data_IF_792998737044
#
_entry.id   IF_792998737044
#
_cell.length_a   1.000
_cell.length_b   1.000
_cell.length_c   1.000
_cell.angle_alpha   90.00
_cell.angle_beta   90.00
_cell.angle_gamma   90.00
#
_symmetry.space_group_name_H-M   'P 1'
#
loop_
_entity.id
_entity.type
_entity.pdbx_description
1 polymer ?
#
# COMPACT_ATOMS: atom_id res chain seq x y z
N UNK A 1 3.85 -6.46 13.21
CA UNK A 1 3.32 -7.35 11.80
C UNK A 1 4.25 -7.92 10.97
N UNK A 2 3.96 -8.90 9.92
CA UNK A 2 4.50 -9.64 8.82
C UNK A 2 4.12 -8.63 7.32
N UNK A 3 4.64 -8.03 6.53
CA UNK A 3 4.02 -7.26 5.71
C UNK A 3 4.70 -7.28 4.47
N UNK A 4 4.32 -7.99 3.30
CA UNK A 4 4.58 -7.69 2.10
C UNK A 4 4.84 -6.76 1.27
N UNK A 5 5.96 -6.11 1.48
CA UNK A 5 5.76 -4.48 0.52
C UNK A 5 6.27 -4.72 -0.71
N UNK A 6 5.35 -3.91 -1.99
CA UNK A 6 5.41 -4.33 -2.95
C UNK A 6 5.61 -2.58 -3.74
N UNK A 7 7.09 -2.03 -4.21
CA UNK A 7 7.38 -0.93 -4.75
C UNK A 7 8.00 -0.21 -4.13
N UNK A 8 9.30 -0.21 -3.87
CA UNK A 8 10.78 0.40 -3.76
C UNK A 8 10.83 1.31 -4.97
N UNK A 9 10.48 1.87 -4.95
CA UNK A 9 10.91 3.61 -5.48
C UNK A 9 10.90 4.57 -4.71
N UNK A 10 10.95 5.98 -5.41
CA UNK A 10 11.09 7.22 -4.41
C UNK A 10 10.42 7.54 -3.28
N UNK A 11 9.08 6.69 -3.47
CA UNK A 11 8.13 6.82 -2.12
C UNK A 11 8.28 5.57 -1.65
N UNK A 12 8.24 4.80 -1.88
CA UNK A 12 7.94 3.30 -1.28
C UNK A 12 9.01 2.98 -0.32
N UNK A 13 10.65 3.41 -0.82
CA UNK A 13 11.50 3.10 -0.19
C UNK A 13 11.64 3.92 1.16
N UNK A 14 11.05 4.74 1.37
CA UNK A 14 11.15 5.38 2.78
C UNK A 14 9.99 5.40 3.21
N UNK A 15 8.85 4.63 2.89
CA UNK A 15 7.94 4.45 3.13
C UNK A 15 8.07 2.73 4.31
N UNK A 16 8.67 1.90 3.36
CA UNK A 16 9.08 0.76 4.29
C UNK A 16 10.05 0.97 5.21
N UNK A 17 11.21 1.49 4.92
CA UNK A 17 11.80 2.35 6.28
C UNK A 17 11.29 2.52 7.39
N UNK A 18 10.27 3.35 7.16
CA UNK A 18 9.30 4.06 8.39
C UNK A 18 8.70 2.89 8.83
N UNK A 19 8.15 1.71 8.32
CA UNK A 19 7.44 0.75 8.38
C UNK A 19 8.84 -0.25 9.47
N UNK A 20 9.99 -0.76 9.01
CA UNK A 20 11.00 -1.07 9.15
C UNK A 20 11.17 -0.60 10.97
N UNK A 21 11.40 0.75 11.01
CA UNK A 21 11.77 1.62 12.24
C UNK A 21 10.48 0.96 12.70
N UNK A 22 8.95 1.03 12.97
CA UNK A 22 8.20 0.58 13.59
C UNK A 22 7.87 -0.76 14.31
N UNK A 23 9.10 -1.22 14.06
CA UNK A 23 9.25 -2.74 14.27
C UNK A 23 8.47 -3.30 13.69
N UNK A 24 8.14 -3.51 12.39
CA UNK A 24 7.32 -4.94 11.81
C UNK A 24 8.06 -5.05 10.90
N UNK A 25 8.12 -6.66 10.33
CA UNK A 25 9.06 -7.39 9.65
C UNK A 25 8.27 -7.27 8.20
N UNK A 26 9.34 -6.77 7.15
CA UNK A 26 9.30 -6.78 6.00
C UNK A 26 9.71 -7.52 5.14
N UNK A 27 8.84 -8.58 3.84
CA UNK A 27 9.23 -8.86 2.87
C UNK A 27 8.81 -7.95 1.76
N UNK A 28 10.40 -7.95 1.17
CA UNK A 28 10.55 -6.75 0.11
C UNK A 28 10.45 -7.24 -1.72
N UNK A 29 9.42 -6.61 -2.32
CA UNK A 29 9.54 -6.83 -3.76
C UNK A 29 9.82 -5.35 -4.58
N UNK A 30 10.35 -6.03 -5.34
CA UNK A 30 10.37 -4.47 -6.66
C UNK A 30 11.18 -5.01 -7.86
N UNK A 31 10.30 -4.06 -8.77
CA UNK A 31 10.82 -5.02 -10.43
C UNK A 31 12.19 -4.98 -10.13
N UNK A 32 13.22 -4.01 -9.78
CA UNK A 32 14.21 -3.69 -10.34
C UNK A 32 14.82 -3.89 -8.82
N UNK A 33 15.56 -4.54 -8.81
CA UNK A 33 16.10 -5.43 -7.48
C UNK A 33 16.78 -4.47 -6.67
N UNK A 34 17.76 -3.60 -7.32
CA UNK A 34 18.92 -3.16 -6.60
C UNK A 34 17.85 -2.27 -5.69
N UNK A 35 16.62 -1.73 -5.72
CA UNK A 35 15.76 -0.88 -4.97
C UNK A 35 15.92 -1.45 -3.72
N UNK A 36 15.77 -2.54 -3.37
CA UNK A 36 15.20 -3.14 -2.64
C UNK A 36 16.46 -3.12 -1.70
N UNK A 37 17.80 -3.02 -1.83
CA UNK A 37 19.07 -3.41 -0.59
C UNK A 37 18.85 -2.37 0.73
N UNK A 38 18.36 -0.71 0.35
CA UNK A 38 18.20 -0.21 1.60
C UNK A 38 17.35 -0.55 2.59
N UNK A 39 16.28 -1.25 2.26
CA UNK A 39 15.75 -1.97 3.13
C UNK A 39 15.79 -3.47 3.27
N UNK A 40 16.86 -4.23 2.79
CA UNK A 40 17.26 -5.26 3.13
C UNK A 40 18.47 -4.61 3.98
N UNK A 41 19.28 -4.08 4.28
CA UNK A 41 20.35 -3.54 4.88
C UNK A 41 19.52 -3.16 6.69
N UNK A 42 18.44 -3.21 6.71
CA UNK A 42 17.27 -2.10 7.81
C UNK A 42 16.89 -3.17 8.26
N UNK A 43 17.09 -4.56 7.50
CA UNK A 43 16.85 -5.88 8.18
C UNK A 43 15.35 -6.99 6.84
N UNK A 44 15.01 -6.04 6.13
CA UNK A 44 14.16 -6.41 5.49
C UNK A 44 14.20 -7.97 4.50
N UNK A 45 13.53 -9.03 4.19
CA UNK A 45 13.64 -10.06 3.69
C UNK A 45 13.04 -9.58 2.14
N UNK A 46 14.47 -9.95 1.29
CA UNK A 46 14.11 -9.98 -0.19
C UNK A 46 12.98 -10.84 -0.48
N UNK A 47 12.37 -10.58 -1.48
CA UNK A 47 11.54 -11.69 -2.01
C UNK A 47 12.08 -11.83 -3.80
N UNK A 48 11.82 -13.15 -4.42
CA UNK A 48 12.27 -12.98 -5.94
C UNK A 48 10.89 -13.05 -6.69
N UNK A 49 9.95 -12.94 -6.07
CA UNK A 49 8.60 -12.61 -6.62
C UNK A 49 7.54 -11.73 -5.80
N UNK A 50 6.48 -11.15 -6.47
CA UNK A 50 5.17 -10.18 -5.73
C UNK A 50 4.52 -11.50 -4.95
N UNK A 51 4.42 -12.78 -4.99
CA UNK A 51 3.74 -13.74 -4.21
C UNK A 51 5.14 -14.37 -3.13
N UNK A 52 5.87 -14.15 -3.46
CA UNK A 52 6.82 -14.82 -2.51
C UNK A 52 6.60 -13.59 -1.00
N UNK A 53 6.94 -12.33 -1.60
CA UNK A 53 6.75 -11.01 -0.18
C UNK A 53 5.17 -11.43 -0.24
N UNK A 54 4.23 -12.11 -0.39
CA UNK A 54 2.73 -11.69 0.26
C UNK A 54 2.96 -13.42 1.18
N UNK A 55 3.88 -13.94 1.00
CA UNK A 55 4.23 -15.58 1.65
C UNK A 55 3.84 -15.04 3.62
N UNK A 56 2.73 -15.86 3.90
CA UNK A 56 2.45 -15.41 5.50
C UNK A 56 2.69 -14.07 5.63
N UNK A 57 2.57 -13.40 4.80
CA UNK A 57 2.18 -11.92 5.28
C UNK A 57 0.42 -11.71 5.97
N UNK A 58 0.84 -10.85 7.21
CA UNK A 58 -0.60 -10.76 7.70
C UNK A 58 -1.15 -9.27 6.75
N UNK A 59 -0.34 -9.02 6.06
CA UNK A 59 -0.69 -7.51 4.82
C UNK A 59 0.21 -6.97 3.60
N UNK A 60 -0.59 -7.03 2.92
CA UNK A 60 0.63 -6.59 1.65
C UNK A 60 0.33 -4.97 1.77
N UNK A 61 1.26 -4.23 1.53
CA UNK A 61 1.19 -2.76 0.75
C UNK A 61 2.26 -2.72 -0.66
N UNK A 62 1.35 -1.93 -1.21
CA UNK A 62 1.53 -1.76 -2.55
C UNK A 62 1.74 -0.24 -3.07
N UNK A 63 3.39 0.48 -3.42
CA UNK A 63 3.79 1.44 -3.49
C UNK A 63 3.63 1.62 -5.30
N UNK A 64 3.11 1.28 -6.19
CA UNK A 64 3.57 1.39 -7.77
C UNK A 64 3.16 2.08 -8.68
N UNK A 65 3.92 2.44 -9.45
CA UNK A 65 3.99 3.85 -10.41
C UNK A 65 2.29 4.09 -11.13
N UNK A 66 1.94 3.43 -11.54
CA UNK A 66 0.72 3.61 -11.85
C UNK A 66 -0.40 2.41 -12.49
N UNK A 67 -1.14 2.36 -13.33
CA UNK A 67 -1.85 1.51 -13.10
C UNK A 67 -1.41 0.28 -14.27
N UNK A 68 -0.79 0.54 -15.45
CA UNK A 68 0.29 -0.21 -16.01
C UNK A 68 1.17 -1.30 -14.67
N UNK A 69 1.97 -0.65 -13.71
CA UNK A 69 2.50 -1.62 -12.41
C UNK A 69 2.01 -2.32 -12.43
N UNK A 70 0.15 -1.89 -11.94
CA UNK A 70 -0.15 -3.06 -10.78
C UNK A 70 -1.27 -3.71 -11.63
N UNK A 71 -1.41 -3.72 -13.10
CA UNK A 71 -2.01 -4.58 -13.97
C UNK A 71 -1.14 -6.08 -14.33
N UNK A 72 0.33 -5.65 -14.28
CA UNK A 72 1.24 -6.44 -14.47
C UNK A 72 1.52 -7.28 -13.41
N UNK A 73 1.61 -6.84 -12.25
CA UNK A 73 1.49 -7.12 -11.15
C UNK A 73 0.59 -8.34 -10.58
N UNK A 74 -0.82 -7.79 -10.47
CA UNK A 74 -2.07 -8.41 -10.29
C UNK A 74 -2.71 -9.47 -11.18
N UNK A 75 -2.61 -8.93 -12.67
CA UNK A 75 -3.04 -9.42 -13.52
C UNK A 75 -2.45 -10.02 -14.55
N UNK A 76 -1.09 -9.45 -14.88
CA UNK A 76 -0.07 -9.68 -16.06
C UNK A 76 0.74 -11.07 -15.78
N UNK A 77 2.18 -10.59 -16.01
CA UNK A 77 2.86 -12.12 -15.73
C UNK A 77 2.49 -12.57 -14.51
N UNK A 78 3.13 -11.79 -13.18
CA UNK A 78 3.26 -12.36 -11.75
C UNK A 78 2.13 -12.73 -11.00
N UNK A 79 0.58 -12.86 -11.88
CA UNK A 79 -0.72 -12.98 -11.20
C UNK A 79 -0.69 -13.01 -10.18
N UNK A 80 -0.25 -12.04 -9.05
CA UNK A 80 -0.46 -11.95 -7.50
C UNK A 80 -1.88 -12.27 -7.12
N UNK A 81 -2.77 -11.75 -7.42
CA UNK A 81 -3.99 -11.90 -7.40
C UNK A 81 -4.78 -13.43 -6.96
N UNK A 82 -3.78 -14.80 -8.05
CA UNK A 82 -3.79 -15.83 -7.73
C UNK A 82 -3.63 -16.58 -6.52
N UNK A 83 -2.47 -15.72 -6.02
CA UNK A 83 -1.74 -16.38 -4.72
C UNK A 83 -2.05 -15.40 -3.39
N UNK A 84 -3.03 -14.74 -3.72
CA UNK A 84 -3.52 -13.75 -2.60
C UNK A 84 -4.17 -14.70 -1.10
N UNK A 85 -3.79 -14.85 0.22
CA UNK A 85 -4.43 -15.54 0.92
C UNK A 85 -5.81 -15.12 1.04
N UNK A 86 -7.18 -15.53 2.05
CA UNK A 86 -8.28 -14.84 2.35
C UNK A 86 -7.95 -14.38 3.68
N UNK A 87 -8.30 -13.40 3.72
CA UNK A 87 -8.25 -12.79 5.31
C UNK A 87 -7.27 -11.99 5.09
N UNK A 88 -6.31 -11.35 4.01
CA UNK A 88 -5.16 -10.71 4.33
C UNK A 88 -5.98 -9.60 4.27
N UNK A 89 -4.82 -8.10 4.50
CA UNK A 89 -5.04 -7.00 4.45
C UNK A 89 -4.43 -6.49 3.25
N UNK A 90 -5.14 -5.94 2.71
CA UNK A 90 -4.25 -5.29 1.26
C UNK A 90 -4.30 -3.59 1.49
N UNK A 91 -3.01 -2.88 1.72
CA UNK A 91 -3.33 -1.40 1.81
C UNK A 91 -2.41 -0.81 0.35
N UNK A 92 -3.15 -0.32 -0.68
CA UNK A 92 -3.28 0.25 -1.62
C UNK A 92 -2.84 1.72 -1.41
N UNK A 93 -1.47 2.07 -1.29
CA UNK A 93 -1.14 3.58 -1.57
C UNK A 93 -0.66 4.21 -2.87
N UNK A 94 0.05 3.59 -3.71
CA UNK A 94 -0.05 3.86 -5.66
C UNK A 94 -0.97 4.68 -5.22
N UNK A 95 -0.75 5.77 -7.09
CA UNK A 95 -2.17 6.47 -7.43
C UNK A 95 -2.49 5.33 -8.72
N UNK A 96 -3.77 5.25 -8.71
CA UNK A 96 -4.35 4.52 -9.73
C UNK A 96 -5.61 5.21 -10.22
N UNK A 97 -6.23 4.39 -11.51
CA UNK A 97 -7.38 4.86 -11.97
C UNK A 97 -8.74 4.48 -11.13
N UNK A 98 -9.63 5.02 -10.74
CA UNK A 98 -11.04 4.47 -10.42
C UNK A 98 -11.46 3.29 -10.14
N UNK A 99 -10.91 3.37 -12.07
CA UNK A 99 -11.70 1.97 -12.88
C UNK A 99 -10.61 0.74 -12.32
N UNK A 100 -9.59 0.74 -12.56
CA UNK A 100 -8.64 -0.12 -11.85
C UNK A 100 -9.13 -0.62 -10.23
N UNK A 101 -8.74 0.44 -9.51
CA UNK A 101 -9.25 0.55 -8.14
C UNK A 101 -10.96 -0.26 -8.00
N UNK A 102 -12.15 0.03 -8.65
CA UNK A 102 -13.08 -0.70 -8.42
C UNK A 102 -12.75 -2.61 -9.14
N UNK A 103 -11.86 -2.67 -9.95
CA UNK A 103 -11.42 -4.16 -10.43
C UNK A 103 -11.03 -4.64 -9.47
N UNK A 104 -9.94 -3.91 -9.04
CA UNK A 104 -9.22 -5.08 -7.38
C UNK A 104 -10.08 -4.97 -6.57
N UNK A 105 -10.56 -3.97 -6.11
CA UNK A 105 -12.10 -4.37 -4.91
C UNK A 105 -12.97 -5.47 -5.51
N UNK A 106 -13.60 -5.60 -6.45
CA UNK A 106 -14.13 -6.90 -7.02
C UNK A 106 -13.49 -8.14 -6.69
N UNK A 107 -12.31 -8.29 -7.13
CA UNK A 107 -11.11 -9.22 -7.16
C UNK A 107 -10.82 -10.17 -5.95
N UNK A 108 -10.73 -8.58 -5.33
CA UNK A 108 -10.20 -8.96 -3.77
C UNK A 108 -11.57 -9.59 -2.77
N UNK A 109 -12.42 -8.79 -2.73
CA UNK A 109 -13.40 -9.53 -2.29
C UNK A 109 -13.95 -10.42 -2.42
N UNK A 110 -13.81 -11.39 -4.10
CA UNK A 110 -14.38 -12.10 -4.84
C UNK A 110 -13.61 -13.27 -3.62
N UNK A 111 -12.55 -12.86 -3.27
CA UNK A 111 -11.32 -14.11 -2.52
C UNK A 111 -11.20 -13.47 -1.04
N UNK A 112 -12.29 -12.91 -0.52
CA UNK A 112 -12.07 -12.92 0.94
C UNK A 112 -10.76 -11.92 1.55
N UNK A 113 -10.17 -10.82 0.86
CA UNK A 113 -9.01 -9.80 0.69
C UNK A 113 -9.57 -8.91 1.10
N UNK A 114 -9.15 -8.07 2.20
CA UNK A 114 -9.93 -6.50 2.48
C UNK A 114 -8.76 -5.72 2.08
N UNK A 115 -9.31 -4.74 1.29
CA UNK A 115 -8.35 -3.99 0.69
C UNK A 115 -9.05 -2.25 0.74
N UNK A 116 -7.79 -1.59 1.23
CA UNK A 116 -7.84 -0.05 1.37
C UNK A 116 -7.00 0.32 0.69
N UNK A 117 -7.92 0.94 0.16
CA UNK A 117 -7.23 2.51 -1.29
C UNK A 117 -6.58 3.84 0.30
N UNK A 118 -5.10 3.60 0.11
CA UNK A 118 -4.77 4.68 0.56
C UNK A 118 -3.77 5.43 0.10
N UNK A 119 -4.16 6.32 -1.02
CA UNK A 119 -3.08 6.99 -1.57
C UNK A 119 -2.33 7.94 -0.51
N UNK A 120 -1.04 8.44 -1.44
CA UNK A 120 -0.54 8.88 0.13
C UNK A 120 -0.19 10.65 -0.86
N UNK A 121 0.22 11.44 -0.04
CA UNK A 121 0.11 12.71 -0.70
C UNK A 121 1.11 13.38 0.36
N UNK A 122 2.55 14.10 -0.40
CA UNK A 122 3.38 14.66 0.30
C UNK A 122 4.89 14.29 -0.79
N UNK A 123 6.03 14.59 -0.55
CA UNK A 123 7.38 14.06 -0.90
C UNK A 123 7.75 12.96 -0.12
N UNK A 124 9.00 12.33 -0.63
CA UNK A 124 10.16 11.62 -0.45
C UNK A 124 10.30 11.80 1.24
N UNK A 125 10.87 13.02 0.77
CA UNK A 125 11.32 13.59 2.08
C UNK A 125 9.95 13.24 3.47
N UNK A 126 8.99 13.59 3.17
CA UNK A 126 7.59 13.61 4.14
C UNK A 126 7.66 12.38 4.63
N UNK A 127 7.89 11.62 3.59
CA UNK A 127 7.37 10.03 3.66
C UNK A 127 8.76 9.17 4.79
N UNK A 128 10.30 9.58 4.98
CA UNK A 128 11.59 9.80 5.39
C UNK A 128 11.30 10.07 6.63
N UNK A 129 10.47 11.33 6.45
CA UNK A 129 10.03 11.90 8.16
C UNK A 129 8.65 11.85 8.80
N UNK A 130 7.98 10.66 8.40
CA UNK A 130 5.89 10.31 8.91
C UNK A 130 5.63 11.34 8.33
N UNK A 131 6.02 12.10 7.55
CA UNK A 131 4.75 13.26 7.55
C UNK A 131 3.65 13.46 6.01
N UNK A 132 3.91 12.36 6.07
CA UNK A 132 2.84 12.18 4.63
C UNK A 132 1.44 12.24 4.98
N UNK A 133 0.21 12.70 4.26
CA UNK A 133 -1.14 12.72 4.52
C UNK A 133 -1.83 11.31 3.83
N UNK A 134 -2.73 10.95 4.73
CA UNK A 134 -3.02 9.74 3.62
C UNK A 134 -4.95 9.97 3.65
N UNK A 135 -5.53 9.54 2.53
CA UNK A 135 -7.09 9.47 1.96
C UNK A 135 -7.15 8.41 2.57
N UNK A 136 -7.47 8.10 2.90
CA UNK A 136 -7.93 6.46 3.41
C UNK A 136 -9.96 6.08 2.93
N UNK A 137 -9.78 4.85 2.57
CA UNK A 137 -11.34 4.28 1.77
C UNK A 137 -11.44 2.93 2.07
N UNK A 138 -12.69 2.30 2.44
CA UNK A 138 -12.70 0.54 2.63
C UNK A 138 -13.70 0.41 3.72
N UNK A 139 -14.12 -0.83 3.87
CA UNK A 139 -14.68 -1.81 4.63
C UNK A 139 -14.28 -0.78 6.30
N UNK A 140 -15.06 -0.44 7.21
CA UNK A 140 -14.47 0.28 8.30
C UNK A 140 -13.10 -0.69 9.64
N UNK A 141 -13.80 -1.83 9.12
CA UNK A 141 -13.09 -3.12 9.91
C UNK A 141 -11.57 -3.28 9.25
N UNK A 142 -11.72 -3.21 8.17
CA UNK A 142 -10.09 -2.96 7.49
C UNK A 142 -9.30 -1.80 7.24
N UNK A 143 -10.17 -0.57 7.60
CA UNK A 143 -9.36 0.64 7.48
C UNK A 143 -8.66 0.52 9.00
N UNK A 144 -9.48 0.27 10.02
CA UNK A 144 -9.03 -0.23 11.72
C UNK A 144 -7.60 -1.17 11.57
N UNK A 145 -7.54 -1.88 10.62
CA UNK A 145 -6.39 -2.77 10.86
C UNK A 145 -5.61 -2.28 10.15
N UNK A 146 -5.67 -1.02 8.87
CA UNK A 146 -4.61 -0.68 8.20
C UNK A 146 -4.38 0.94 8.82
N UNK A 147 -4.58 1.22 9.80
CA UNK A 147 -4.30 2.26 10.59
C UNK A 147 -3.17 2.00 11.31
N UNK A 148 -2.82 1.26 12.03
CA UNK A 148 -1.78 1.30 12.51
C UNK A 148 -0.67 1.34 11.34
N UNK A 149 -0.32 0.64 10.73
CA UNK A 149 0.57 0.69 9.80
C UNK A 149 0.89 2.40 8.98
N UNK A 150 -0.37 2.45 8.77
CA UNK A 150 -0.61 4.18 7.77
C UNK A 150 0.12 5.06 8.72
N UNK A 151 -0.47 5.16 10.04
CA UNK A 151 0.17 6.06 11.08
C UNK A 151 1.95 5.59 11.34
N UNK A 152 3.00 4.43 10.82
CA UNK A 152 4.10 4.52 10.78
C UNK A 152 4.83 5.50 10.33
N UNK A 153 3.97 6.31 8.86
CA UNK A 153 4.62 6.93 7.61
C UNK A 153 3.84 7.97 7.81
N UNK A 154 2.54 8.19 8.00
CA UNK A 154 1.87 9.51 8.11
C UNK A 154 1.41 10.20 9.24
N UNK A 155 1.02 11.81 9.52
CA UNK A 155 0.75 12.45 10.04
C UNK A 155 -0.89 12.50 10.39
N UNK A 156 -1.16 12.90 8.67
CA UNK A 156 -2.90 12.81 8.65
C UNK A 156 -3.51 11.61 8.05
N UNK A 157 -4.61 10.89 8.54
CA UNK A 157 -5.06 10.12 7.81
C UNK A 157 -6.87 10.61 7.53
N UNK A 158 -7.26 11.04 6.59
CA UNK A 158 -8.74 10.98 5.76
C UNK A 158 -9.46 9.63 5.84
N UNK A 159 -10.30 8.90 6.44
CA UNK A 159 -10.98 8.11 5.71
C UNK A 159 -12.36 8.82 5.53
N UNK A 160 -12.34 8.95 4.31
CA UNK A 160 -13.40 9.08 3.03
C UNK A 160 -14.57 8.55 2.43
N UNK A 161 -14.33 7.17 2.96
CA UNK A 161 -15.64 6.35 2.28
C UNK A 161 -15.55 4.77 2.96
N UNK A 162 -16.52 4.26 2.73
CA UNK A 162 -16.24 2.86 2.34
C UNK A 162 -16.05 1.98 1.42
N UNK A 163 -16.11 2.32 0.30
CA UNK A 163 -15.63 2.17 -1.19
C UNK A 163 -14.38 2.19 -1.18
N UNK A 164 -13.27 1.74 -1.67
CA UNK A 164 -12.15 1.79 -1.76
C UNK A 164 -11.70 3.12 -3.01
N UNK A 165 -12.57 2.45 -3.85
CA UNK A 165 -12.54 3.94 -5.04
C UNK A 165 -12.60 4.91 -4.71
N UNK A 166 -13.59 5.68 -3.27
CA UNK A 166 -13.62 6.91 -2.75
C UNK A 166 -12.70 7.48 -2.51
N UNK A 167 -11.33 6.77 -2.34
CA UNK A 167 -10.29 7.39 -1.69
C UNK A 167 -8.92 8.49 -3.58
N UNK A 168 -9.51 8.11 -4.60
CA UNK A 168 -9.49 8.82 -5.73
C UNK A 168 -10.30 9.03 -6.18
N UNK A 169 -11.75 9.59 -5.94
CA UNK A 169 -12.75 10.38 -6.49
C UNK A 169 -12.41 11.69 -5.78
N UNK A 170 -11.76 11.93 -4.92
CA UNK A 170 -10.84 13.53 -4.30
C UNK A 170 -9.84 13.93 -4.81
N UNK A 171 -10.24 15.12 -5.68
CA UNK A 171 -9.08 15.36 -6.30
C UNK A 171 -8.16 16.48 -5.03
N UNK A 172 -6.69 16.48 -5.37
CA UNK A 172 -6.20 17.11 -4.38
C UNK A 172 -6.02 19.20 -3.89
N UNK A 173 -7.45 19.36 -4.80
CA UNK A 173 -7.45 20.46 -4.01
C UNK A 173 -9.10 21.21 -3.45
N UNK A 174 -9.28 19.52 -2.51
CA UNK A 174 -10.50 19.64 -2.15
C UNK A 174 -10.66 19.13 -0.48
N UNK A 175 -9.43 18.93 -0.60
CA UNK A 175 -8.92 18.81 1.14
C UNK A 175 -8.96 20.28 1.37
N UNK A 176 -10.00 21.18 1.84
CA UNK A 176 -10.80 22.22 2.52
C UNK A 176 -9.46 22.05 3.97
N UNK A 177 -8.58 23.24 3.85
CA UNK A 177 -8.19 23.05 6.33
C UNK A 177 -9.40 23.25 6.86
N UNK A 178 -9.37 22.11 8.05
CA UNK A 178 -10.32 22.53 8.74
C UNK A 178 -10.19 24.26 9.03
N UNK A 179 -11.56 24.72 9.08
CA UNK A 179 -11.51 26.34 9.27
C UNK A 179 -11.55 26.99 10.66
N UNK A 180 -10.70 27.56 11.18
CA UNK A 180 -10.94 27.82 12.86
C UNK A 180 -11.80 28.06 13.72
#
# INVERSE_FOLDING_TARGET
MRIGFLGLGNMGAPIALRLLASGHELSVWNRTEERTKPAIHEGAIAAATPAEAELGADAIITVLLDDAAYEEVFFGVHRLIDSLSPGLLHILCGAISPALCQRLAVEHANRGIDLVAAPVLGSPIDAAEGRLSVIAAGAGEAVARARPLLESFSQHIAVVGTNPQQAFAINAGSIDSPTP
#
